data_IF_407148824011
#
_entry.id   IF_407148824011
#
_cell.length_a   1.000
_cell.length_b   1.000
_cell.length_c   1.000
_cell.angle_alpha   90.00
_cell.angle_beta   90.00
_cell.angle_gamma   90.00
#
_symmetry.space_group_name_H-M   'P 1'
#
loop_
_entity.id
_entity.type
_entity.pdbx_description
1 polymer ?
#
# COMPACT_ATOMS: atom_id res chain seq x y z
N UNK A 1 68.58 46.54 -11.28
CA UNK A 1 67.34 46.96 -11.24
C UNK A 1 66.78 45.67 -10.50
N UNK A 2 66.57 45.39 -8.77
CA UNK A 2 66.26 44.62 -8.21
C UNK A 2 64.76 44.72 -7.24
N UNK A 3 63.73 44.02 -7.63
CA UNK A 3 62.65 44.00 -6.76
C UNK A 3 62.12 42.30 -6.43
N UNK A 4 62.58 41.47 -5.45
CA UNK A 4 62.48 41.43 -3.81
C UNK A 4 60.56 40.72 -3.90
N UNK A 5 60.77 40.01 -3.04
CA UNK A 5 59.35 39.31 -2.93
C UNK A 5 58.27 39.90 -2.26
N UNK A 6 56.87 39.67 -2.04
CA UNK A 6 56.06 40.19 -0.95
C UNK A 6 55.82 39.64 -0.04
N UNK A 7 56.04 40.01 1.41
CA UNK A 7 54.72 39.85 2.29
C UNK A 7 53.79 40.91 2.26
N UNK A 8 52.87 40.11 2.79
CA UNK A 8 51.53 40.51 3.64
C UNK A 8 51.08 39.75 4.49
N UNK A 9 51.32 39.90 5.85
CA UNK A 9 50.10 39.35 6.26
C UNK A 9 49.14 40.61 6.71
N UNK A 10 47.19 39.97 6.97
CA UNK A 10 47.07 40.79 7.71
C UNK A 10 45.78 39.60 8.28
N UNK A 11 46.04 39.13 9.57
CA UNK A 11 44.55 39.02 10.20
C UNK A 11 42.79 38.58 9.90
N UNK A 12 43.34 37.69 11.20
CA UNK A 12 41.84 36.50 10.73
C UNK A 12 40.61 37.52 11.89
N UNK A 13 39.84 37.52 11.37
CA UNK A 13 38.36 37.63 11.74
C UNK A 13 37.39 36.43 11.45
N UNK A 14 37.00 36.16 13.12
CA UNK A 14 36.38 35.16 13.71
C UNK A 14 34.69 35.12 13.46
N UNK A 15 34.36 34.32 12.28
CA UNK A 15 32.67 33.86 12.12
C UNK A 15 32.56 33.34 13.31
N UNK A 16 31.31 33.39 13.43
CA UNK A 16 30.33 32.61 15.01
C UNK A 16 30.10 31.08 14.28
N UNK A 17 30.33 30.09 15.06
CA UNK A 17 30.08 28.45 15.32
C UNK A 17 28.92 28.26 15.30
N UNK A 18 28.35 27.68 14.15
CA UNK A 18 27.44 26.92 14.12
C UNK A 18 27.62 25.48 14.59
N UNK A 19 27.35 25.54 15.98
CA UNK A 19 27.44 24.07 16.94
C UNK A 19 26.89 22.88 15.59
N UNK A 20 27.19 21.87 15.13
CA UNK A 20 26.68 20.80 15.11
C UNK A 20 25.84 19.94 16.39
N UNK A 21 24.19 19.51 16.56
CA UNK A 21 24.00 18.59 17.39
C UNK A 21 24.83 17.37 17.56
N UNK A 22 25.08 17.00 18.98
CA UNK A 22 25.75 15.95 19.59
C UNK A 22 24.92 14.39 18.96
N UNK A 23 25.25 13.72 18.92
CA UNK A 23 24.40 12.18 18.49
C UNK A 23 23.59 11.49 19.78
N UNK A 24 22.47 11.93 20.17
CA UNK A 24 21.76 10.73 20.93
C UNK A 24 21.75 9.66 20.60
N UNK A 25 22.66 8.52 21.86
CA UNK A 25 22.43 7.10 21.77
C UNK A 25 21.23 6.78 21.95
N UNK A 26 20.90 5.54 20.66
CA UNK A 26 19.30 5.22 21.61
C UNK A 26 19.47 3.96 22.09
N UNK A 27 18.89 3.77 23.52
CA UNK A 27 19.10 2.66 23.78
C UNK A 27 17.50 1.57 23.63
N UNK A 28 18.46 0.61 22.33
CA UNK A 28 17.12 -0.21 22.08
C UNK A 28 16.56 -0.99 23.98
N UNK A 29 15.37 -1.14 23.81
CA UNK A 29 14.15 -1.36 24.78
C UNK A 29 14.28 -3.04 23.95
N UNK A 30 14.51 -4.42 24.77
CA UNK A 30 14.28 -5.48 25.14
C UNK A 30 12.94 -6.27 24.73
N UNK A 31 12.19 -6.75 23.59
CA UNK A 31 10.67 -7.13 24.23
C UNK A 31 10.59 -8.31 25.10
N UNK A 32 9.77 -7.75 26.09
CA UNK A 32 9.58 -8.89 26.74
C UNK A 32 8.32 -9.98 26.49
N UNK A 33 9.00 -11.23 26.51
CA UNK A 33 7.87 -12.15 26.08
C UNK A 33 7.33 -12.75 27.81
N UNK A 34 6.07 -12.60 27.59
CA UNK A 34 4.92 -12.77 28.43
C UNK A 34 4.34 -14.39 27.83
N UNK A 35 4.86 -15.89 28.72
CA UNK A 35 4.38 -16.67 28.67
C UNK A 35 3.21 -16.44 28.99
N UNK A 36 1.65 -17.15 29.38
CA UNK A 36 0.69 -17.50 29.72
C UNK A 36 0.21 -19.11 30.01
N UNK A 37 0.58 -19.87 30.54
CA UNK A 37 -0.09 -20.92 31.60
C UNK A 37 -1.45 -20.84 32.15
N UNK A 38 -2.63 -21.37 32.36
CA UNK A 38 -3.34 -21.14 32.92
C UNK A 38 -4.76 -21.76 32.63
N UNK A 39 -5.05 -22.78 32.52
CA UNK A 39 -6.12 -23.85 32.73
C UNK A 39 -7.13 -22.09 33.18
N UNK A 40 -8.49 -22.84 32.81
CA UNK A 40 -9.65 -22.59 33.77
C UNK A 40 -11.32 -22.71 32.02
N UNK A 41 -11.44 -24.14 32.53
CA UNK A 41 -12.58 -24.34 31.80
C UNK A 41 -13.64 -23.74 32.20
N UNK A 42 -14.64 -22.73 31.38
CA UNK A 42 -15.82 -22.59 31.69
C UNK A 42 -16.21 -22.73 30.48
N UNK A 43 -17.79 -23.64 30.81
CA UNK A 43 -18.67 -23.88 29.77
C UNK A 43 -19.38 -23.16 29.83
N UNK A 44 -19.88 -22.46 28.22
CA UNK A 44 -20.68 -21.61 27.69
C UNK A 44 -21.16 -21.82 26.13
N UNK A 45 -22.46 -22.61 26.25
CA UNK A 45 -22.94 -23.54 24.88
C UNK A 45 -23.69 -22.17 24.10
N UNK A 46 -22.89 -21.61 23.12
CA UNK A 46 -23.69 -20.72 22.14
C UNK A 46 -24.04 -22.13 20.79
N UNK A 47 -24.98 -21.74 20.51
CA UNK A 47 -25.41 -22.59 19.43
C UNK A 47 -24.81 -21.63 18.07
N UNK A 48 -23.95 -22.83 17.46
CA UNK A 48 -23.99 -22.14 15.74
C UNK A 48 -24.69 -22.52 15.36
N UNK A 49 -26.01 -21.12 15.26
CA UNK A 49 -26.06 -20.52 13.63
C UNK A 49 -25.31 -20.79 12.29
N UNK A 50 -25.21 -21.09 11.73
CA UNK A 50 -24.42 -21.46 10.87
C UNK A 50 -25.24 -20.49 9.51
N UNK A 51 -25.03 -19.32 9.52
CA UNK A 51 -25.55 -18.26 8.65
C UNK A 51 -24.72 -17.39 7.97
N UNK A 52 -24.02 -17.49 7.32
CA UNK A 52 -22.87 -16.60 6.53
C UNK A 52 -21.79 -17.18 4.91
N UNK A 53 -23.15 -17.38 4.18
CA UNK A 53 -22.08 -17.92 3.17
C UNK A 53 -22.75 -17.01 1.78
N UNK A 54 -23.25 -15.90 1.83
CA UNK A 54 -23.78 -15.40 0.44
C UNK A 54 -23.46 -13.78 0.34
N UNK A 55 -22.10 -13.55 1.40
CA UNK A 55 -21.74 -11.95 0.99
C UNK A 55 -20.86 -11.90 -0.27
N UNK A 56 -21.67 -11.04 -1.44
CA UNK A 56 -21.13 -10.72 -2.66
C UNK A 56 -20.11 -9.62 -2.84
N UNK A 57 -18.80 -8.93 -1.90
CA UNK A 57 -17.95 -7.80 -2.20
C UNK A 57 -18.00 -7.43 -3.53
N UNK A 58 -18.33 -7.84 -4.35
CA UNK A 58 -18.11 -7.27 -5.70
C UNK A 58 -19.41 -6.47 -6.05
N UNK A 59 -20.94 -7.34 -5.82
CA UNK A 59 -21.84 -6.95 -5.80
C UNK A 59 -21.76 -5.37 -4.68
N UNK A 60 -21.80 -5.95 -3.56
CA UNK A 60 -21.62 -4.75 -2.44
C UNK A 60 -20.98 -3.64 -3.20
N UNK A 61 -19.81 -3.94 -3.56
CA UNK A 61 -18.90 -1.90 -3.89
C UNK A 61 -19.48 -1.78 -5.22
N UNK A 62 -20.29 -2.68 -6.34
CA UNK A 62 -21.23 -2.25 -7.52
C UNK A 62 -22.15 -1.42 -6.65
N UNK A 63 -23.00 -1.40 -5.67
CA UNK A 63 -24.18 -0.90 -4.93
C UNK A 63 -23.57 0.66 -4.44
N UNK A 64 -22.58 0.15 -3.67
CA UNK A 64 -22.10 1.00 -2.66
C UNK A 64 -21.16 2.59 -3.53
N UNK A 65 -21.06 2.27 -4.81
CA UNK A 65 -20.34 3.09 -5.44
C UNK A 65 -20.91 4.06 -6.19
N UNK A 66 -22.31 3.63 -6.31
CA UNK A 66 -23.30 4.25 -6.92
C UNK A 66 -24.97 4.71 -5.97
N UNK A 67 -24.16 4.68 -4.48
CA UNK A 67 -24.75 5.23 -3.60
C UNK A 67 -25.16 6.78 -3.46
N UNK A 68 -25.92 7.58 -3.11
CA UNK A 68 -25.55 8.92 -2.72
C UNK A 68 -24.80 9.62 -2.07
N UNK A 69 -24.43 8.78 -0.87
CA UNK A 69 -23.28 9.31 -0.11
C UNK A 69 -21.77 8.54 -0.21
N UNK A 70 -21.54 7.90 -1.57
CA UNK A 70 -20.37 7.83 -1.75
C UNK A 70 -19.99 8.79 -3.18
N UNK A 71 -18.78 9.52 -2.84
CA UNK A 71 -17.83 10.12 -4.05
C UNK A 71 -16.82 9.54 -3.88
N UNK A 72 -16.22 9.08 -5.55
CA UNK A 72 -14.88 9.26 -6.20
C UNK A 72 -14.24 10.07 -6.64
N UNK A 73 -15.27 11.23 -7.22
CA UNK A 73 -15.39 11.83 -8.66
C UNK A 73 -14.31 13.23 -7.90
N UNK A 74 -14.10 13.35 -6.77
CA UNK A 74 -14.10 14.65 -6.59
C UNK A 74 -15.43 15.56 -6.26
N UNK A 75 -15.04 16.67 -5.95
CA UNK A 75 -16.33 17.94 -5.60
C UNK A 75 -16.19 18.87 -7.17
N UNK A 76 -15.52 19.16 -7.83
CA UNK A 76 -15.44 20.37 -8.89
C UNK A 76 -14.07 21.59 -8.22
N UNK A 77 -13.67 21.10 -7.12
CA UNK A 77 -12.73 22.41 -6.98
C UNK A 77 -11.11 21.72 -7.22
N UNK A 78 -11.38 21.20 -8.15
CA UNK A 78 -9.91 20.69 -8.56
C UNK A 78 -9.00 21.51 -9.32
N UNK A 79 -9.39 22.32 -9.94
CA UNK A 79 -7.89 23.67 -10.49
C UNK A 79 -7.49 24.19 -9.21
N UNK A 80 -8.04 24.82 -8.75
CA UNK A 80 -7.92 25.23 -7.41
C UNK A 80 -6.94 24.70 -6.12
N UNK A 81 -8.07 23.34 -5.95
CA UNK A 81 -6.87 22.40 -5.12
C UNK A 81 -5.39 21.57 -5.55
N UNK A 82 -5.48 21.85 -6.98
CA UNK A 82 -4.23 21.54 -7.67
C UNK A 82 -3.22 22.36 -7.46
N UNK A 83 -3.55 23.67 -7.39
CA UNK A 83 -2.92 24.76 -7.52
C UNK A 83 -1.84 24.75 -6.08
N UNK A 84 -2.91 24.95 -4.96
CA UNK A 84 -2.27 24.76 -3.83
C UNK A 84 -1.93 23.88 -2.98
N UNK A 85 -1.48 22.38 -3.78
CA UNK A 85 -0.95 21.39 -4.14
C UNK A 85 0.26 21.45 -4.20
N UNK A 86 0.11 22.06 -5.39
CA UNK A 86 1.63 22.23 -6.24
C UNK A 86 2.84 23.57 -5.70
N UNK A 87 1.58 24.56 -5.02
CA UNK A 87 2.62 25.49 -4.12
C UNK A 87 3.51 24.67 -2.73
N UNK A 88 2.47 23.46 -2.43
CA UNK A 88 2.57 23.17 -1.31
C UNK A 88 4.04 22.06 -1.72
N UNK A 89 3.80 21.62 -2.31
CA UNK A 89 4.70 20.25 -2.49
C UNK A 89 6.14 20.64 -3.66
N UNK A 90 5.79 20.95 -4.70
CA UNK A 90 6.42 21.23 -6.04
C UNK A 90 6.85 22.81 -6.32
N UNK A 91 6.53 23.36 -5.50
CA UNK A 91 6.71 24.50 -6.27
C UNK A 91 8.02 25.45 -5.14
N UNK A 92 9.23 24.48 -4.94
CA UNK A 92 9.95 24.91 -4.20
C UNK A 92 11.29 25.89 -5.53
N UNK A 93 11.74 27.30 -4.80
CA UNK A 93 12.62 28.11 -5.60
C UNK A 93 13.82 27.06 -6.41
N UNK A 94 14.74 26.28 -5.37
CA UNK A 94 15.52 25.22 -6.12
C UNK A 94 15.60 24.71 -6.74
N UNK A 95 14.30 23.78 -7.18
CA UNK A 95 13.73 22.87 -8.16
C UNK A 95 12.95 23.90 -9.74
N UNK A 96 12.42 25.07 -9.17
CA UNK A 96 12.22 25.75 -10.36
C UNK A 96 14.02 26.40 -11.24
N UNK A 97 14.71 26.60 -10.55
CA UNK A 97 16.07 26.72 -10.54
C UNK A 97 17.05 25.69 -11.86
N UNK A 98 16.70 24.71 -10.84
CA UNK A 98 17.04 23.15 -11.57
C UNK A 98 16.77 22.87 -12.77
N UNK A 99 15.31 23.40 -12.90
CA UNK A 99 14.52 22.78 -14.40
C UNK A 99 15.12 24.07 -15.13
N UNK A 100 15.08 25.03 -15.42
CA UNK A 100 15.95 25.94 -15.85
C UNK A 100 17.13 25.96 -16.34
N UNK A 101 17.74 25.62 -15.50
CA UNK A 101 19.08 25.17 -16.16
C UNK A 101 19.44 23.58 -16.34
N UNK A 102 18.33 23.04 -16.88
CA UNK A 102 18.54 21.73 -17.57
C UNK A 102 18.63 20.88 -16.44
N UNK A 103 18.14 20.34 -15.81
CA UNK A 103 18.04 19.81 -14.50
C UNK A 103 19.51 19.74 -13.47
N UNK A 104 20.19 20.43 -14.12
CA UNK A 104 21.81 20.11 -13.21
C UNK A 104 21.36 22.04 -12.37
N UNK A 105 22.46 21.78 -11.57
CA UNK A 105 22.64 22.94 -10.94
C UNK A 105 24.56 22.69 -10.61
N UNK A 106 25.71 23.70 -10.81
CA UNK A 106 26.83 23.47 -9.89
C UNK A 106 27.20 24.53 -9.15
N UNK A 107 27.02 24.51 -8.42
CA UNK A 107 27.73 25.32 -6.75
C UNK A 107 29.09 24.98 -6.30
N UNK A 108 30.01 25.68 -6.79
CA UNK A 108 31.66 25.66 -6.53
C UNK A 108 31.66 24.30 -7.36
N UNK A 109 32.43 23.16 -6.22
CA UNK A 109 32.93 21.88 -6.94
C UNK A 109 31.46 20.91 -6.37
N UNK A 110 30.61 21.50 -6.24
CA UNK A 110 29.22 20.33 -5.85
C UNK A 110 28.36 20.47 -6.90
N UNK A 111 27.93 19.45 -7.91
CA UNK A 111 26.84 19.44 -8.97
C UNK A 111 25.40 18.50 -8.41
N UNK A 112 24.54 19.27 -8.31
CA UNK A 112 23.15 18.50 -7.98
C UNK A 112 22.34 18.15 -9.08
N UNK A 113 21.76 16.93 -9.62
CA UNK A 113 21.28 17.06 -10.57
C UNK A 113 19.79 16.52 -10.05
N UNK A 114 18.69 16.93 -10.88
CA UNK A 114 16.93 16.72 -10.47
C UNK A 114 17.21 15.64 -11.38
N UNK A 115 16.07 14.67 -10.76
CA UNK A 115 15.43 13.54 -11.87
C UNK A 115 14.63 13.90 -12.73
N UNK A 116 14.51 13.48 -13.85
CA UNK A 116 13.41 14.20 -14.63
C UNK A 116 11.79 13.65 -14.19
N UNK A 117 12.11 12.45 -13.27
CA UNK A 117 10.84 11.79 -12.61
C UNK A 117 10.75 11.92 -11.49
N UNK A 118 10.18 12.75 -11.03
CA UNK A 118 10.26 13.12 -9.37
C UNK A 118 8.62 13.74 -8.90
N UNK A 119 8.91 13.30 -7.54
CA UNK A 119 7.39 13.80 -6.99
C UNK A 119 6.17 12.75 -6.76
N UNK A 120 5.06 13.44 -6.63
CA UNK A 120 3.59 12.62 -6.51
C UNK A 120 3.97 11.94 -8.04
N UNK A 121 3.05 10.52 -8.15
CA UNK A 121 2.40 9.73 -8.96
C UNK A 121 0.74 10.57 -9.04
N UNK A 122 0.85 10.11 -10.43
CA UNK A 122 -1.10 10.44 -10.51
C UNK A 122 -1.61 10.22 -9.56
N UNK A 123 -1.69 8.97 -9.19
CA UNK A 123 -2.57 8.06 -7.81
C UNK A 123 -2.43 9.27 -6.52
N UNK A 124 -1.20 9.66 -5.97
CA UNK A 124 -1.07 10.16 -4.49
C UNK A 124 -1.86 11.21 -4.90
N UNK A 125 -1.29 12.48 -6.03
CA UNK A 125 -1.74 13.78 -6.29
C UNK A 125 -2.87 13.66 -6.33
N UNK A 126 -3.74 12.94 -7.16
CA UNK A 126 -5.30 12.35 -7.11
C UNK A 126 -6.02 12.50 -5.66
N UNK A 127 -4.89 11.49 -4.71
CA UNK A 127 -5.91 11.04 -4.10
C UNK A 127 -5.82 12.26 -2.78
N UNK A 128 -4.81 12.89 -2.71
CA UNK A 128 -4.51 14.41 -1.62
C UNK A 128 -5.41 15.34 -2.19
N UNK A 129 -5.09 15.36 -3.31
CA UNK A 129 -6.21 16.44 -4.16
C UNK A 129 -7.86 16.15 -4.01
N UNK A 130 -8.32 15.27 -3.88
CA UNK A 130 -9.85 14.67 -3.58
C UNK A 130 -9.85 15.27 -2.18
N UNK A 131 -8.87 14.46 -1.43
CA UNK A 131 -8.95 14.92 0.40
C UNK A 131 -8.78 16.49 0.49
N UNK A 132 -8.44 17.38 -0.50
CA UNK A 132 -8.46 18.45 0.00
C UNK A 132 -9.66 19.23 -0.59
N UNK A 133 -10.43 19.00 -1.36
CA UNK A 133 -11.67 19.18 -2.13
C UNK A 133 -12.50 18.90 -1.21
N UNK A 134 -12.51 17.34 -0.59
CA UNK A 134 -13.10 17.24 0.83
C UNK A 134 -13.60 18.40 2.33
N UNK A 135 -12.47 18.61 2.28
CA UNK A 135 -12.29 19.94 3.43
C UNK A 135 -13.04 20.58 2.81
N UNK A 136 -12.88 21.54 1.45
CA UNK A 136 -14.06 22.75 0.85
C UNK A 136 -15.27 22.36 1.16
N UNK A 137 -15.79 21.04 0.50
CA UNK A 137 -16.92 20.97 0.05
C UNK A 137 -18.10 20.43 1.57
N UNK A 138 -17.31 20.00 2.19
CA UNK A 138 -17.51 20.06 3.96
C UNK A 138 -16.85 20.47 4.86
N UNK A 139 -17.38 21.98 5.01
CA UNK A 139 -16.54 23.03 5.98
C UNK A 139 -16.32 23.29 7.26
N UNK A 140 -17.88 22.19 7.99
CA UNK A 140 -17.84 21.83 9.15
C UNK A 140 -18.16 20.57 9.30
N UNK A 141 -18.24 19.71 8.59
CA UNK A 141 -18.60 18.20 9.19
C UNK A 141 -17.18 17.45 9.80
N UNK A 142 -17.68 16.88 10.86
CA UNK A 142 -16.41 15.98 11.23
C UNK A 142 -15.62 15.01 9.76
N UNK A 143 -14.08 15.34 9.24
CA UNK A 143 -13.62 14.23 8.57
C UNK A 143 -13.04 13.82 8.98
N UNK A 144 -12.97 12.28 8.79
CA UNK A 144 -12.35 10.85 9.38
C UNK A 144 -11.64 10.95 8.42
N UNK A 145 -10.03 9.95 8.40
CA UNK A 145 -9.39 9.45 7.31
C UNK A 145 -9.02 8.35 7.99
N UNK A 146 -9.02 6.87 7.28
CA UNK A 146 -9.06 5.50 7.71
C UNK A 146 -7.82 5.31 7.94
N UNK A 147 -6.53 5.75 7.29
CA UNK A 147 -5.22 5.47 7.82
C UNK A 147 -5.00 6.96 6.68
N UNK A 148 -3.62 7.18 7.08
CA UNK A 148 -2.70 7.64 6.35
C UNK A 148 -3.04 8.04 4.93
N UNK A 149 -3.34 9.27 4.59
CA UNK A 149 -3.81 9.61 3.00
C UNK A 149 -2.66 8.24 2.26
N UNK A 150 -1.24 8.78 2.15
CA UNK A 150 -0.49 8.41 1.86
C UNK A 150 0.63 8.03 2.78
N UNK A 151 1.76 7.40 2.90
CA UNK A 151 2.74 7.39 3.65
C UNK A 151 4.06 8.49 3.71
N UNK A 152 3.28 9.89 4.22
CA UNK A 152 4.00 10.96 3.70
C UNK A 152 3.52 11.47 5.17
N UNK A 153 4.88 12.07 5.97
CA UNK A 153 4.54 12.78 7.16
C UNK A 153 3.72 13.99 7.46
N UNK A 154 4.36 14.47 5.91
CA UNK A 154 4.21 15.73 6.03
C UNK A 154 3.08 16.63 5.33
N UNK A 155 2.32 15.61 4.19
CA UNK A 155 0.70 15.39 3.70
C UNK A 155 -0.13 15.12 5.07
N UNK A 156 0.22 13.81 5.75
CA UNK A 156 -0.62 13.55 6.81
C UNK A 156 -0.56 15.15 7.74
N UNK A 157 0.14 15.21 8.17
CA UNK A 157 -0.19 16.64 9.15
C UNK A 157 -0.45 17.48 8.45
N UNK A 158 -0.22 17.80 7.29
CA UNK A 158 -1.34 19.13 6.81
C UNK A 158 -2.61 18.66 6.53
N UNK A 159 -3.07 17.67 5.78
CA UNK A 159 -4.71 17.33 6.60
C UNK A 159 -5.36 17.35 7.81
N UNK A 160 -4.56 17.04 8.63
CA UNK A 160 -4.41 17.39 10.44
C UNK A 160 -4.89 18.22 10.55
N UNK A 161 -3.81 19.31 10.29
CA UNK A 161 -4.39 21.15 10.16
C UNK A 161 -5.16 21.54 9.55
N UNK A 162 -5.60 20.63 8.70
CA UNK A 162 -7.03 21.32 7.61
C UNK A 162 -8.07 20.58 8.52
N UNK A 163 -7.99 19.62 9.89
CA UNK A 163 -9.05 18.83 10.32
C UNK A 163 -9.81 17.34 9.58
N UNK A 164 -8.51 17.16 9.06
CA UNK A 164 -8.98 15.73 8.31
C UNK A 164 -8.38 14.69 9.68
N UNK A 165 -8.84 14.25 10.34
CA UNK A 165 -8.32 13.55 11.59
C UNK A 165 -8.37 12.31 11.50
N UNK A 166 -7.29 11.40 11.43
CA UNK A 166 -7.15 9.86 11.27
C UNK A 166 -8.20 9.22 12.77
N UNK A 167 -8.50 8.06 11.67
CA UNK A 167 -9.67 7.72 12.90
C UNK A 167 -8.24 6.62 13.90
N UNK A 168 -8.78 6.87 15.35
CA UNK A 168 -8.13 6.35 16.55
C UNK A 168 -7.80 4.44 16.16
N UNK A 169 -6.67 4.53 16.35
CA UNK A 169 -6.38 2.66 16.52
C UNK A 169 -6.09 2.58 17.53
N UNK A 170 -7.07 1.32 18.53
CA UNK A 170 -6.47 1.26 19.98
C UNK A 170 -6.45 -1.06 19.72
N UNK A 171 -5.25 -1.07 20.27
CA UNK A 171 -4.70 -2.79 20.17
C UNK A 171 -4.85 -3.39 18.63
N UNK A 172 -4.80 -1.91 17.74
CA UNK A 172 -4.31 -2.47 16.53
C UNK A 172 -5.69 -2.68 15.11
N UNK A 173 -6.87 -2.24 16.21
CA UNK A 173 -7.50 -1.83 15.39
C UNK A 173 -8.30 -0.57 15.26
N UNK A 174 -9.01 -0.28 14.13
CA UNK A 174 -9.62 1.12 13.97
C UNK A 174 -10.58 1.02 14.81
N UNK A 175 -10.55 1.96 15.42
CA UNK A 175 -12.20 2.59 16.52
C UNK A 175 -13.18 3.20 15.01
N UNK A 176 -13.73 2.52 14.25
CA UNK A 176 -15.20 3.45 14.22
C UNK A 176 -16.12 3.54 14.47
N UNK A 177 -16.26 3.22 16.14
CA UNK A 177 -17.13 3.89 16.99
C UNK A 177 -17.48 5.76 17.23
N UNK A 178 -16.14 6.07 16.87
CA UNK A 178 -16.10 7.87 16.69
C UNK A 178 -16.53 8.34 15.96
N UNK A 179 -17.43 7.24 15.01
CA UNK A 179 -17.51 8.07 13.58
C UNK A 179 -19.01 8.17 13.80
N UNK A 180 -19.63 9.24 13.65
CA UNK A 180 -21.29 9.60 13.25
C UNK A 180 -22.28 9.37 12.35
N UNK A 181 -23.43 9.40 12.20
CA UNK A 181 -24.19 9.46 11.02
C UNK A 181 -24.37 10.84 10.48
N UNK A 182 -23.73 11.14 9.05
CA UNK A 182 -22.79 12.13 8.20
C UNK A 182 -22.11 12.79 8.71
N UNK A 183 -20.82 11.75 9.22
CA UNK A 183 -19.64 12.68 9.24
C UNK A 183 -19.48 12.13 8.33
N UNK A 184 -18.17 12.48 7.39
CA UNK A 184 -17.38 12.30 6.18
C UNK A 184 -16.15 11.59 6.62
N UNK A 185 -15.93 9.93 5.41
CA UNK A 185 -14.49 9.68 5.75
C UNK A 185 -13.99 9.16 4.27
N UNK A 186 -13.32 9.57 4.50
CA UNK A 186 -11.84 9.33 3.28
C UNK A 186 -11.28 8.02 3.38
N UNK A 187 -11.56 7.65 2.35
CA UNK A 187 -10.81 6.24 2.57
C UNK A 187 -9.27 6.54 1.65
N UNK A 188 -8.30 5.81 1.68
CA UNK A 188 -6.49 6.42 1.49
C UNK A 188 -6.53 6.03 -0.18
N UNK A 189 -5.02 6.61 -0.11
CA UNK A 189 -4.89 6.10 -1.78
C UNK A 189 -4.73 4.39 -1.96
N UNK A 190 -4.24 4.11 -1.15
CA UNK A 190 -4.47 2.12 -0.85
C UNK A 190 -5.57 1.52 -0.78
N UNK A 191 -6.85 2.24 -0.39
CA UNK A 191 -8.08 1.89 -0.26
C UNK A 191 -8.58 1.26 1.04
N UNK A 192 -9.11 0.35 1.11
CA UNK A 192 -10.10 -0.06 2.06
C UNK A 192 -10.31 -1.12 2.19
N UNK A 193 -10.66 -2.03 3.09
CA UNK A 193 -11.00 -3.69 3.14
C UNK A 193 -12.11 -3.46 2.96
N UNK A 194 -12.82 -4.63 2.89
CA UNK A 194 -14.28 -4.57 2.29
C UNK A 194 -15.35 -4.84 3.19
N UNK A 195 -14.38 -5.08 4.51
CA UNK A 195 -15.33 -5.07 5.65
C UNK A 195 -15.10 -3.73 6.59
N UNK A 196 -14.48 -3.27 6.50
CA UNK A 196 -14.27 -1.84 6.46
C UNK A 196 -15.23 -0.83 5.55
N UNK A 197 -15.72 -0.67 4.34
CA UNK A 197 -16.35 -0.25 3.14
C UNK A 197 -17.78 -0.82 4.05
N UNK A 198 -17.97 -1.98 4.28
CA UNK A 198 -19.35 -1.93 4.78
C UNK A 198 -19.52 -1.51 6.27
N UNK A 199 -18.60 -1.56 6.84
CA UNK A 199 -19.14 -0.87 8.13
C UNK A 199 -19.19 0.45 8.49
N UNK A 200 -19.02 1.39 7.41
CA UNK A 200 -18.32 2.91 7.26
C UNK A 200 -20.14 2.89 6.38
N UNK A 201 -20.18 2.15 5.58
CA UNK A 201 -21.68 1.72 4.36
C UNK A 201 -23.41 1.68 5.72
N UNK A 202 -23.14 1.04 6.45
CA UNK A 202 -24.23 0.93 7.41
C UNK A 202 -24.11 2.19 8.44
N UNK A 203 -22.90 2.80 8.94
CA UNK A 203 -23.32 4.11 10.09
C UNK A 203 -23.35 5.60 8.86
N UNK A 204 -24.03 4.86 7.44
CA UNK A 204 -24.68 6.18 6.81
C UNK A 204 -23.93 7.72 6.45
N UNK A 205 -22.39 7.41 6.52
CA UNK A 205 -21.48 8.48 6.49
C UNK A 205 -21.33 8.70 4.64
N UNK A 206 -21.11 9.89 4.89
CA UNK A 206 -20.58 10.81 3.58
C UNK A 206 -18.80 9.90 3.22
N UNK A 207 -19.04 8.88 2.44
CA UNK A 207 -17.24 8.09 1.60
C UNK A 207 -17.32 8.69 0.45
N UNK A 208 -15.42 9.18 1.07
CA UNK A 208 -14.51 9.95 -0.01
C UNK A 208 -13.82 8.99 -0.52
N UNK A 209 -14.06 8.34 -1.68
CA UNK A 209 -12.99 7.16 -1.95
C UNK A 209 -12.11 7.60 -2.89
N UNK A 210 -10.66 8.02 -2.31
CA UNK A 210 -9.64 8.41 -2.68
C UNK A 210 -8.45 7.48 -3.46
N UNK A 211 -9.22 6.20 -3.39
CA UNK A 211 -7.98 4.82 -3.73
C UNK A 211 -7.52 5.12 -5.19
N UNK A 212 -6.78 4.91 -5.30
CA UNK A 212 -5.86 4.92 -6.66
C UNK A 212 -6.54 4.27 -8.12
N UNK A 213 -7.09 4.17 -9.00
CA UNK A 213 -7.47 4.14 -9.66
C UNK A 213 -6.62 2.45 -10.31
N UNK A 214 -5.06 2.48 -10.20
CA UNK A 214 -4.65 1.10 -10.28
C UNK A 214 -4.51 0.03 -9.73
N UNK A 215 -4.71 0.42 -8.43
CA UNK A 215 -4.92 -0.45 -6.68
C UNK A 215 -6.50 -1.02 -7.29
N UNK A 216 -7.61 0.20 -7.56
CA UNK A 216 -8.98 -0.56 -7.70
C UNK A 216 -8.30 -1.99 -9.42
N UNK A 217 -7.89 -1.79 -10.13
CA UNK A 217 -7.52 -2.49 -10.99
C UNK A 217 -7.39 -3.87 -10.51
N UNK A 218 -6.39 -3.91 -9.79
CA UNK A 218 -5.74 -4.95 -8.43
C UNK A 218 -7.15 -5.67 -8.26
N UNK A 219 -7.98 -4.96 -7.51
CA UNK A 219 -8.86 -5.46 -6.56
C UNK A 219 -10.04 -6.39 -8.02
N UNK A 220 -9.77 -5.93 -9.30
CA UNK A 220 -10.89 -6.66 -9.79
C UNK A 220 -10.42 -7.71 -10.98
N UNK A 221 -8.94 -7.50 -10.58
CA UNK A 221 -7.99 -8.95 -11.00
C UNK A 221 -8.53 -9.77 -10.21
N UNK A 222 -8.16 -9.60 -8.58
CA UNK A 222 -8.72 -10.55 -7.93
C UNK A 222 -9.85 -11.18 -7.54
N UNK A 223 -11.05 -10.52 -8.04
CA UNK A 223 -12.05 -10.82 -8.00
C UNK A 223 -12.57 -11.69 -9.99
N UNK A 224 -11.78 -11.76 -10.64
CA UNK A 224 -11.72 -12.15 -11.85
C UNK A 224 -11.17 -13.97 -11.69
N UNK A 225 -9.63 -13.72 -10.48
CA UNK A 225 -9.23 -15.19 -9.99
C UNK A 225 -10.97 -15.74 -9.58
N UNK A 226 -11.21 -15.10 -8.29
CA UNK A 226 -12.14 -15.61 -7.66
C UNK A 226 -13.54 -16.24 -8.44
N UNK A 227 -13.96 -15.20 -9.53
CA UNK A 227 -14.77 -16.09 -10.47
C UNK A 227 -14.08 -17.02 -11.31
N UNK A 228 -13.00 -17.58 -11.89
CA UNK A 228 -12.40 -18.67 -12.24
C UNK A 228 -12.16 -19.88 -11.72
N UNK A 229 -12.04 -20.06 -9.89
CA UNK A 229 -11.51 -20.67 -8.94
C UNK A 229 -10.35 -20.43 -9.12
N UNK A 230 -9.31 -19.42 -8.97
CA UNK A 230 -7.90 -19.63 -9.61
C UNK A 230 -7.74 -18.70 -7.96
N UNK A 231 -6.75 -19.41 -7.71
CA UNK A 231 -6.23 -18.37 -6.02
C UNK A 231 -5.36 -17.64 -6.59
N UNK A 232 -5.28 -16.74 -5.75
CA UNK A 232 -4.85 -15.10 -5.86
C UNK A 232 -2.94 -16.04 -5.44
N UNK A 233 -2.07 -15.49 -5.90
CA UNK A 233 -0.60 -15.03 -5.84
C UNK A 233 -0.77 -13.88 -5.60
N UNK A 234 -0.45 -13.23 -4.79
CA UNK A 234 -0.21 -11.60 -3.90
C UNK A 234 1.33 -11.45 -4.22
N UNK A 235 1.77 -10.77 -5.08
CA UNK A 235 2.87 -9.78 -4.71
C UNK A 235 3.21 -8.57 -3.50
N UNK A 236 3.32 -8.92 -2.43
CA UNK A 236 3.30 -7.75 -1.59
C UNK A 236 3.58 -8.22 -0.21
N UNK A 237 3.40 -7.40 0.92
CA UNK A 237 3.98 -7.45 2.38
C UNK A 237 2.46 -7.50 2.77
N UNK A 238 2.40 -9.03 3.41
CA UNK A 238 0.97 -9.39 4.00
C UNK A 238 0.51 -8.47 5.29
N UNK A 239 1.39 -7.64 6.02
CA UNK A 239 0.69 -6.74 6.57
C UNK A 239 0.26 -5.45 6.64
N UNK A 240 0.64 -5.22 4.94
CA UNK A 240 0.60 -3.47 4.29
C UNK A 240 -0.98 -3.35 3.89
N UNK A 241 -1.68 -2.14 4.21
CA UNK A 241 -2.95 -1.74 3.66
C UNK A 241 -2.98 -1.87 2.56
N UNK A 242 -2.73 -1.62 1.46
CA UNK A 242 -3.14 -2.17 0.45
C UNK A 242 -3.20 -3.42 -0.07
N UNK A 243 -2.22 -4.59 0.11
CA UNK A 243 -2.55 -5.89 0.75
C UNK A 243 -3.44 -6.43 1.36
N UNK A 244 -3.58 -6.34 2.61
CA UNK A 244 -4.86 -5.98 3.38
C UNK A 244 -6.34 -5.85 2.56
N UNK A 245 -6.30 -4.59 2.23
CA UNK A 245 -7.61 -4.34 0.99
C UNK A 245 -7.71 -5.09 -0.30
N UNK A 246 -6.64 -5.52 -0.89
CA UNK A 246 -6.90 -5.66 -1.99
C UNK A 246 -7.26 -7.60 -1.62
N UNK A 247 -6.68 -8.10 0.07
CA UNK A 247 -6.81 -9.47 0.15
C UNK A 247 -8.47 -9.76 0.27
N UNK A 248 -9.11 -8.74 0.88
CA UNK A 248 -10.57 -8.99 1.23
C UNK A 248 -11.13 -8.53 -0.02
N UNK A 249 -10.54 -8.49 -1.47
CA UNK A 249 -11.55 -8.57 -2.11
C UNK A 249 -11.03 -10.19 -3.07
N UNK A 250 -10.21 -10.72 -2.97
CA UNK A 250 -9.68 -12.01 -3.30
C UNK A 250 -10.96 -13.05 -2.56
N UNK A 251 -11.16 -14.16 -3.45
CA UNK A 251 -11.27 -15.71 -2.89
C UNK A 251 -10.22 -16.11 -2.06
N UNK A 252 -9.67 -17.64 -3.13
CA UNK A 252 -8.74 -17.97 -1.99
C UNK A 252 -6.89 -17.20 -2.21
N UNK A 253 -6.48 -17.20 -1.69
CA UNK A 253 -5.14 -16.40 -1.85
C UNK A 253 -3.88 -16.86 -1.13
N UNK A 254 -2.85 -16.54 -1.75
CA UNK A 254 -1.59 -16.64 -0.91
C UNK A 254 -0.79 -15.63 -1.31
N UNK A 255 0.01 -14.75 -0.41
CA UNK A 255 0.99 -13.29 -0.41
C UNK A 255 2.29 -13.86 -0.38
N UNK A 256 3.03 -13.41 -1.47
CA UNK A 256 4.15 -13.70 -1.29
C UNK A 256 5.15 -12.64 -1.49
N UNK A 257 5.93 -12.24 -0.42
CA UNK A 257 6.81 -10.95 -0.62
C UNK A 257 7.76 -10.70 -1.55
N UNK A 258 8.59 -11.65 -2.13
CA UNK A 258 9.86 -11.76 -2.92
C UNK A 258 9.88 -13.20 -3.43
N UNK A 259 10.93 -12.43 -4.82
CA UNK A 259 11.85 -14.06 -5.69
C UNK A 259 12.03 -15.07 -4.66
N UNK A 260 12.10 -15.46 -3.49
CA UNK A 260 12.57 -16.44 -2.78
C UNK A 260 11.26 -16.80 -1.98
N UNK A 261 10.33 -16.34 -1.76
CA UNK A 261 8.91 -16.87 -1.51
C UNK A 261 8.33 -17.60 -2.16
N UNK A 262 8.28 -17.02 -3.60
CA UNK A 262 7.65 -16.76 -4.77
C UNK A 262 8.36 -18.73 -5.31
N UNK A 263 9.62 -18.91 -5.78
CA UNK A 263 10.45 -19.66 -5.31
C UNK A 263 10.01 -21.11 -4.39
N UNK A 264 10.25 -20.79 -3.08
CA UNK A 264 9.81 -21.50 -2.59
C UNK A 264 7.95 -22.27 -2.90
N UNK A 265 7.26 -21.21 -3.15
CA UNK A 265 6.01 -21.52 -3.68
C UNK A 265 5.94 -22.73 -5.21
N UNK A 266 6.32 -22.01 -5.95
CA UNK A 266 6.62 -23.10 -7.17
C UNK A 266 7.65 -24.10 -6.90
N UNK A 267 8.49 -24.56 -5.97
CA UNK A 267 8.92 -25.90 -5.57
C UNK A 267 8.10 -26.70 -5.01
N UNK A 268 7.35 -26.27 -4.47
CA UNK A 268 5.92 -26.86 -3.52
C UNK A 268 5.36 -27.64 -4.12
N UNK A 269 4.72 -26.95 -5.37
CA UNK A 269 3.76 -27.13 -6.47
C UNK A 269 4.57 -27.87 -7.57
N UNK A 270 5.66 -28.19 -7.94
CA UNK A 270 6.16 -29.17 -8.42
C UNK A 270 6.94 -30.45 -7.33
N UNK A 271 6.87 -30.45 -5.99
CA UNK A 271 7.45 -31.30 -5.22
C UNK A 271 8.39 -31.21 -5.74
N UNK A 272 9.43 -30.52 -4.54
CA UNK A 272 10.43 -30.19 -4.47
C UNK A 272 11.48 -30.44 -5.71
N UNK A 273 11.11 -30.40 -7.01
CA UNK A 273 11.85 -30.54 -8.41
C UNK A 273 12.62 -29.34 -8.99
N UNK A 274 12.19 -28.08 -8.11
CA UNK A 274 12.64 -26.71 -8.90
C UNK A 274 14.15 -27.00 -8.37
N UNK A 275 14.44 -26.14 -7.05
CA UNK A 275 15.43 -25.84 -6.49
C UNK A 275 15.26 -26.62 -4.68
N UNK A 276 14.50 -27.56 -4.63
CA UNK A 276 14.49 -28.54 -2.88
C UNK A 276 14.61 -27.40 -1.96
N UNK A 277 14.08 -26.26 -1.83
CA UNK A 277 13.60 -24.91 -0.83
C UNK A 277 12.54 -25.34 -0.46
N UNK A 278 11.60 -26.20 -0.80
CA UNK A 278 10.17 -26.48 -0.68
C UNK A 278 10.60 -28.02 0.55
N UNK A 279 9.81 -27.96 1.49
CA UNK A 279 9.48 -29.33 2.15
C UNK A 279 7.98 -30.03 2.58
N UNK A 280 7.66 -29.98 3.44
CA UNK A 280 6.53 -30.62 4.16
C UNK A 280 4.86 -29.93 3.66
N UNK A 281 4.00 -30.39 3.82
CA UNK A 281 2.69 -29.58 4.09
C UNK A 281 2.60 -28.44 4.93
N UNK A 282 3.43 -28.98 6.32
CA UNK A 282 3.00 -27.86 7.72
C UNK A 282 4.24 -27.30 7.25
N UNK A 283 5.40 -27.33 6.93
CA UNK A 283 6.43 -26.33 6.66
C UNK A 283 5.95 -25.43 5.88
N UNK A 284 5.44 -25.46 4.63
CA UNK A 284 4.75 -24.45 3.66
C UNK A 284 3.88 -23.49 5.11
N UNK A 285 3.03 -24.21 5.44
CA UNK A 285 1.82 -23.75 6.01
C UNK A 285 2.17 -22.89 7.37
N UNK A 286 3.23 -23.29 8.16
CA UNK A 286 4.06 -22.90 9.28
C UNK A 286 5.16 -21.57 8.57
N UNK A 287 5.72 -21.44 7.56
CA UNK A 287 6.19 -20.56 6.41
C UNK A 287 5.14 -19.24 6.38
N UNK A 288 4.29 -19.50 5.35
CA UNK A 288 3.17 -18.56 5.07
C UNK A 288 1.28 -18.05 6.20
N UNK A 289 1.78 -18.51 7.06
CA UNK A 289 0.91 -18.74 8.52
C UNK A 289 -0.10 -17.53 8.33
N UNK A 290 0.32 -16.22 7.93
CA UNK A 290 0.03 -15.11 8.04
C UNK A 290 -0.70 -14.49 6.36
N UNK A 291 0.00 -15.37 5.28
CA UNK A 291 -0.09 -14.89 4.28
C UNK A 291 -1.12 -15.42 3.42
N UNK A 292 -1.87 -16.23 4.18
CA UNK A 292 -3.25 -17.16 3.13
C UNK A 292 -4.40 -16.50 3.65
N UNK A 293 -5.33 -17.18 2.61
CA UNK A 293 -6.87 -16.94 3.01
C UNK A 293 -7.37 -18.27 3.96
N UNK A 294 -8.34 -17.85 4.59
CA UNK A 294 -8.77 -19.00 5.56
C UNK A 294 -9.11 -20.35 4.72
N UNK A 295 -8.83 -21.42 5.43
CA UNK A 295 -9.23 -22.53 4.70
C UNK A 295 -8.16 -23.45 3.53
N UNK A 296 -7.34 -22.36 3.71
CA UNK A 296 -6.12 -22.20 2.32
C UNK A 296 -5.55 -24.00 2.26
N UNK A 297 -5.37 -24.47 1.44
CA UNK A 297 -4.94 -26.08 0.91
C UNK A 297 -3.74 -26.27 -0.08
N UNK A 298 -2.50 -26.13 0.46
CA UNK A 298 -1.69 -25.94 -0.73
C UNK A 298 -1.17 -26.90 -2.04
N UNK A 299 -1.94 -28.19 -1.28
CA UNK A 299 -2.04 -29.41 -1.91
C UNK A 299 -3.56 -28.93 -3.39
N UNK A 300 -4.33 -28.67 -2.80
CA UNK A 300 -5.72 -28.32 -3.74
C UNK A 300 -5.66 -26.48 -4.81
N UNK A 301 -5.31 -26.19 -3.73
CA UNK A 301 -5.43 -24.43 -3.83
C UNK A 301 -4.16 -24.22 -5.11
N UNK A 302 -3.01 -24.43 -4.87
CA UNK A 302 -2.41 -24.03 -5.61
C UNK A 302 -2.21 -24.96 -6.99
N UNK A 303 -3.49 -25.64 -7.54
CA UNK A 303 -4.02 -26.43 -8.73
C UNK A 303 -3.60 -25.33 -9.77
N UNK A 304 -4.65 -23.95 -9.20
CA UNK A 304 -5.02 -22.92 -10.33
C UNK A 304 -4.72 -22.00 -9.48
N UNK A 305 -3.69 -21.02 -9.72
CA UNK A 305 -3.51 -19.98 -9.58
C UNK A 305 -3.39 -18.20 -10.28
N UNK A 306 -3.28 -17.38 -10.17
CA UNK A 306 -3.29 -16.21 -10.82
C UNK A 306 -2.14 -15.13 -10.02
N UNK A 307 -1.73 -13.89 -11.19
CA UNK A 307 -0.69 -13.44 -10.26
C UNK A 307 -1.76 -11.95 -10.14
N UNK A 308 -1.81 -11.46 -8.87
CA UNK A 308 -2.12 -9.74 -8.55
C UNK A 308 -1.01 -9.38 -7.67
N UNK A 309 -0.84 -7.80 -7.71
CA UNK A 309 0.11 -7.61 -6.98
C UNK A 309 0.04 -6.33 -5.63
N UNK A 310 0.25 -5.91 -5.06
CA UNK A 310 0.68 -4.51 -4.34
C UNK A 310 1.24 -3.26 -5.43
N UNK A 311 0.61 -2.02 -5.92
CA UNK A 311 1.54 -1.35 -6.67
C UNK A 311 2.49 -0.55 -5.96
N UNK A 312 3.12 -0.80 -4.49
CA UNK A 312 4.23 -0.44 -4.38
C UNK A 312 5.56 -1.25 -4.80
N UNK A 313 4.99 -2.59 -5.37
CA UNK A 313 6.23 -3.69 -5.31
C UNK A 313 6.50 -3.46 -6.77
N UNK A 314 8.29 -3.73 -6.71
CA UNK A 314 8.85 -3.50 -8.26
C UNK A 314 8.29 -4.37 -8.83
N UNK A 315 7.82 -3.45 -10.56
CA UNK A 315 7.44 -4.05 -11.67
C UNK A 315 8.15 -4.99 -12.15
N UNK A 316 9.50 -5.28 -12.61
CA UNK A 316 10.00 -5.97 -12.74
C UNK A 316 9.90 -7.39 -11.83
N UNK A 317 10.00 -7.26 -10.33
CA UNK A 317 10.12 -7.82 -9.39
C UNK A 317 8.97 -9.02 -9.94
N UNK A 318 7.95 -8.36 -10.27
CA UNK A 318 6.41 -8.93 -9.87
C UNK A 318 6.33 -9.85 -11.45
N UNK A 319 6.86 -9.15 -12.10
CA UNK A 319 6.84 -9.61 -13.68
C UNK A 319 7.59 -10.92 -13.78
N UNK A 320 8.76 -10.68 -12.97
CA UNK A 320 9.71 -12.08 -12.95
C UNK A 320 9.16 -13.25 -11.86
N UNK A 321 8.19 -12.71 -10.77
CA UNK A 321 7.37 -13.97 -10.23
C UNK A 321 6.09 -14.20 -11.16
N UNK A 322 5.70 -13.61 -11.87
CA UNK A 322 4.61 -14.07 -13.11
C UNK A 322 4.87 -15.34 -13.98
N UNK A 323 6.40 -14.83 -14.53
CA UNK A 323 7.06 -16.00 -15.21
C UNK A 323 7.55 -16.90 -14.66
N UNK A 324 7.72 -17.28 -13.82
CA UNK A 324 8.08 -18.21 -12.70
C UNK A 324 7.12 -19.21 -12.37
N UNK A 325 5.91 -18.24 -11.87
CA UNK A 325 4.74 -19.57 -11.66
C UNK A 325 4.09 -19.98 -13.13
N UNK A 326 4.26 -18.94 -14.19
CA UNK A 326 3.80 -19.08 -15.08
C UNK A 326 4.36 -20.82 -15.55
N UNK A 327 6.11 -20.72 -15.78
CA UNK A 327 6.65 -21.98 -16.09
C UNK A 327 6.67 -23.16 -15.25
N UNK A 328 6.49 -22.61 -14.14
CA UNK A 328 5.98 -23.57 -12.68
C UNK A 328 4.51 -24.57 -13.22
N UNK A 329 3.47 -23.54 -13.52
CA UNK A 329 2.00 -24.40 -14.14
C UNK A 329 2.40 -25.52 -15.34
N UNK A 330 3.18 -24.62 -16.04
CA UNK A 330 3.40 -25.68 -17.84
C UNK A 330 4.63 -26.30 -17.34
N UNK A 331 5.31 -26.81 -16.67
CA UNK A 331 5.99 -28.04 -16.05
C UNK A 331 5.30 -28.74 -15.71
N UNK A 332 4.13 -28.84 -14.52
CA UNK A 332 3.30 -29.63 -14.24
C UNK A 332 2.11 -30.21 -14.99
N UNK A 333 1.69 -29.48 -15.32
CA UNK A 333 0.43 -29.20 -16.21
C UNK A 333 0.43 -30.07 -17.75
N UNK A 334 2.16 -29.08 -18.31
CA UNK A 334 2.12 -29.42 -19.78
C UNK A 334 1.45 -27.88 -20.03
N UNK A 335 2.04 -27.42 -21.70
CA UNK A 335 2.35 -26.31 -21.98
C UNK A 335 0.75 -26.10 -22.54
N UNK A 336 0.36 -27.31 -23.52
CA UNK A 336 -1.42 -27.20 -23.84
C UNK A 336 -2.33 -26.96 -22.40
N UNK A 337 -2.17 -26.90 -20.84
CA UNK A 337 -3.27 -26.69 -20.06
C UNK A 337 -3.14 -25.72 -19.32
N UNK A 338 -2.15 -24.87 -20.08
CA UNK A 338 -1.43 -23.71 -18.97
C UNK A 338 -2.81 -22.39 -18.88
N UNK A 339 -3.75 -22.45 -19.89
CA UNK A 339 -4.67 -21.39 -19.54
C UNK A 339 -6.19 -21.97 -18.51
N UNK A 340 -5.69 -23.37 -18.05
CA UNK A 340 -6.84 -23.65 -17.06
C UNK A 340 -6.46 -23.97 -15.85
N UNK A 341 -4.81 -23.26 -15.69
CA UNK A 341 -3.98 -23.38 -14.38
C UNK A 341 -3.17 -21.95 -14.17
N UNK A 342 -2.74 -21.55 -15.32
CA UNK A 342 -2.40 -19.80 -15.03
C UNK A 342 -3.00 -19.06 -15.46
N UNK A 343 -3.53 -17.79 -14.85
CA UNK A 343 -3.98 -16.24 -15.24
C UNK A 343 -3.38 -15.26 -14.76
N UNK A 344 -2.92 -14.55 -15.74
CA UNK A 344 -2.71 -12.94 -15.40
C UNK A 344 -3.08 -11.87 -16.27
N UNK A 345 -3.27 -11.22 -15.47
CA UNK A 345 -3.22 -9.58 -15.70
C UNK A 345 -2.51 -8.56 -15.89
N UNK A 346 -1.86 -7.95 -16.54
CA UNK A 346 -1.31 -6.50 -16.48
C UNK A 346 -1.83 -5.62 -15.27
N UNK A 347 -1.53 -5.59 -14.16
CA UNK A 347 -2.30 -4.67 -13.02
C UNK A 347 -0.99 -3.90 -12.39
N UNK A 348 0.13 -3.81 -13.04
CA UNK A 348 1.32 -3.32 -12.89
C UNK A 348 0.88 -1.51 -12.57
N UNK A 349 1.39 -0.55 -11.88
CA UNK A 349 1.31 0.48 -11.57
C UNK A 349 2.75 1.07 -12.82
N UNK A 350 2.28 1.89 -13.14
CA UNK A 350 3.38 2.86 -13.99
C UNK A 350 4.27 3.58 -13.39
N UNK A 351 4.08 4.03 -12.07
CA UNK A 351 4.74 4.51 -10.93
C UNK A 351 6.09 3.58 -10.42
N UNK A 352 6.06 2.74 -10.70
CA UNK A 352 6.88 1.04 -10.36
C UNK A 352 7.41 1.17 -11.60
N UNK A 353 7.35 1.66 -12.53
CA UNK A 353 8.35 1.28 -13.95
C UNK A 353 10.03 1.87 -13.66
N UNK A 354 10.95 1.14 -13.04
CA UNK A 354 12.25 1.16 -13.58
C UNK A 354 12.47 0.22 -14.09
#
# INVERSE_FOLDING_TARGET
>A
MAISMQFSRLTTTRTPDLALPEPRIFQFRKPFSVRCSGDGAVSSSSASASVENDFDAKKFRHNLTRSKNYNRKGFGHKEETLELLNQEYQASDIIKTLKENGYEYTWGNVTVRLAEAYGFCWGVERAVQIAYEARKQFPTEKIWLTNEIIHNPTVNKRLEEMKIEEVPIENGQKQFDVINQGDVVVLPAFGAAVEEMYTLNQRNVQIVDTTCPWVSKVWNTVEKHKKGDYTSIIHGKHNHEETIATASFAGKYLIVKNMAEATYVCDYILGGKLDGSSSTREAFMEKFKFAFSEGFDPDVDLEKVGIANQTTMLKGETEEIGKLVERTMMQKYGVENINTHFLSFNTICDATQV
#
